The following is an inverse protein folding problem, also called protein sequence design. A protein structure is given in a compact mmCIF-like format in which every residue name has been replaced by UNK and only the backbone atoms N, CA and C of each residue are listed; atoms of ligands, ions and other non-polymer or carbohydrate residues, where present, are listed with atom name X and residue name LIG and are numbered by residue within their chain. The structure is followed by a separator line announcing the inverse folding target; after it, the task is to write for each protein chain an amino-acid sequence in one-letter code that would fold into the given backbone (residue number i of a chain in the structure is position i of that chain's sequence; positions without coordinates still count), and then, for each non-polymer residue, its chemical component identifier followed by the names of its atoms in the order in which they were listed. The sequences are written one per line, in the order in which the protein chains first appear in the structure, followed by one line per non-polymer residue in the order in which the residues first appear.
data_IF_364707845906
#
_entry.id   IF_364707845906
#
_cell.length_a   1.000
_cell.length_b   1.000
_cell.length_c   1.000
_cell.angle_alpha   90.00
_cell.angle_beta   90.00
_cell.angle_gamma   90.00
#
_symmetry.space_group_name_H-M   'P 1'
#
loop_
_entity.id
_entity.type
_entity.pdbx_description
1 polymer ?
#
# COMPACT_ATOMS: atom_id res chain seq x y z
N UNK A 1 9.34 -26.16 -31.42
CA UNK A 1 8.95 -26.58 -29.80
C UNK A 1 7.58 -25.41 -29.30
N UNK A 2 6.50 -25.72 -28.88
CA UNK A 2 5.58 -24.81 -28.79
C UNK A 2 5.94 -24.31 -27.66
N UNK A 3 6.04 -24.34 -26.24
CA UNK A 3 6.46 -24.82 -25.29
C UNK A 3 7.22 -23.00 -24.68
N UNK A 4 8.59 -22.86 -26.03
CA UNK A 4 9.55 -21.95 -25.58
C UNK A 4 8.33 -20.68 -25.69
N UNK A 5 7.73 -20.07 -26.71
CA UNK A 5 6.23 -19.24 -26.85
C UNK A 5 5.73 -19.02 -25.53
N UNK A 6 5.42 -19.82 -24.97
CA UNK A 6 4.41 -19.69 -23.92
C UNK A 6 5.19 -19.59 -22.51
N UNK A 7 6.58 -19.86 -22.79
CA UNK A 7 7.63 -19.77 -21.70
C UNK A 7 7.53 -17.88 -21.51
N UNK A 8 8.16 -17.79 -22.75
CA UNK A 8 8.64 -16.26 -22.75
C UNK A 8 7.41 -15.53 -22.98
N UNK A 9 6.07 -15.63 -22.96
CA UNK A 9 5.17 -14.93 -23.24
C UNK A 9 4.47 -14.78 -20.95
N UNK A 10 5.04 -16.33 -20.46
CA UNK A 10 4.78 -16.04 -18.99
C UNK A 10 5.48 -15.45 -18.50
N UNK A 11 7.07 -15.52 -18.74
CA UNK A 11 7.85 -14.33 -18.47
C UNK A 11 7.71 -13.06 -18.21
N UNK A 12 6.84 -12.65 -19.36
CA UNK A 12 6.94 -11.33 -19.55
C UNK A 12 5.78 -10.69 -18.90
N UNK A 13 4.65 -11.57 -18.62
CA UNK A 13 3.32 -11.58 -18.09
C UNK A 13 3.77 -11.33 -16.31
N UNK A 14 4.50 -12.10 -16.38
CA UNK A 14 5.86 -12.29 -14.56
C UNK A 14 6.21 -10.80 -14.04
N UNK A 15 6.97 -10.73 -15.38
CA UNK A 15 7.60 -9.42 -14.71
C UNK A 15 6.97 -8.00 -14.65
N UNK A 16 5.95 -8.05 -15.72
CA UNK A 16 5.08 -6.52 -15.87
C UNK A 16 4.14 -7.03 -14.21
N UNK A 17 3.84 -7.98 -13.81
CA UNK A 17 2.96 -8.28 -12.64
C UNK A 17 3.51 -7.69 -11.37
N UNK A 18 4.99 -7.96 -11.54
CA UNK A 18 6.01 -7.88 -10.57
C UNK A 18 6.63 -6.27 -10.55
N UNK A 19 6.65 -5.33 -11.66
CA UNK A 19 6.95 -4.42 -11.31
C UNK A 19 5.22 -3.53 -11.23
N UNK A 20 3.93 -3.86 -11.19
CA UNK A 20 3.00 -3.29 -10.86
C UNK A 20 2.74 -2.90 -9.81
N UNK A 21 2.90 -4.50 -8.92
CA UNK A 21 3.08 -4.68 -7.48
C UNK A 21 4.27 -3.90 -6.78
N UNK A 22 5.46 -3.76 -7.02
CA UNK A 22 6.08 -2.81 -6.95
C UNK A 22 5.88 -1.52 -6.55
N UNK A 23 5.44 -1.08 -8.02
CA UNK A 23 4.99 0.50 -8.20
C UNK A 23 3.75 0.51 -6.94
N UNK A 24 2.82 0.05 -6.73
CA UNK A 24 1.64 0.00 -5.89
C UNK A 24 2.33 -0.22 -4.50
N UNK A 25 3.33 -0.73 -4.20
CA UNK A 25 3.70 -0.97 -2.77
C UNK A 25 4.73 0.61 -2.61
N UNK A 26 5.51 1.05 -3.48
CA UNK A 26 6.20 2.24 -3.14
C UNK A 26 4.93 3.23 -2.96
N UNK A 27 4.00 3.21 -3.86
CA UNK A 27 3.12 4.34 -3.52
C UNK A 27 2.02 4.02 -2.46
N UNK A 28 2.01 3.18 -1.93
CA UNK A 28 1.48 2.87 -0.75
C UNK A 28 2.53 3.18 0.51
N UNK A 29 3.51 3.55 0.85
CA UNK A 29 4.90 3.53 1.31
C UNK A 29 5.00 5.01 1.56
N UNK A 30 4.47 5.51 -0.06
CA UNK A 30 4.51 6.96 0.25
C UNK A 30 3.26 8.37 1.15
N UNK A 31 1.90 6.96 0.95
CA UNK A 31 1.06 7.40 1.30
C UNK A 31 1.19 6.82 2.98
N UNK A 32 1.79 6.32 2.88
CA UNK A 32 1.55 6.19 4.48
C UNK A 32 2.79 7.27 5.52
N UNK A 33 3.53 7.18 4.71
CA UNK A 33 4.61 8.37 5.08
C UNK A 33 4.16 10.33 5.17
N UNK A 34 3.24 10.37 3.89
CA UNK A 34 2.81 11.42 3.97
C UNK A 34 1.87 11.25 5.55
N UNK A 35 0.87 10.31 5.30
CA UNK A 35 0.07 10.21 6.48
C UNK A 35 0.59 10.34 8.34
N UNK A 36 2.18 10.23 8.22
CA UNK A 36 2.83 10.14 9.57
C UNK A 36 3.34 11.78 9.48
N UNK A 37 3.80 12.26 8.72
CA UNK A 37 4.53 13.59 8.37
C UNK A 37 2.74 14.29 8.84
N UNK A 38 1.80 14.69 8.22
CA UNK A 38 0.67 15.45 8.13
C UNK A 38 0.48 14.72 10.24
N UNK A 39 0.39 13.92 10.35
CA UNK A 39 0.22 13.61 11.94
C UNK A 39 0.86 14.10 12.80
N UNK A 40 2.52 14.42 12.67
CA UNK A 40 2.96 14.77 13.35
C UNK A 40 3.35 16.42 12.62
N UNK A 41 3.00 16.89 11.80
CA UNK A 41 2.70 18.73 11.76
C UNK A 41 1.21 19.03 12.45
N UNK A 42 0.23 18.08 12.81
CA UNK A 42 -0.97 18.60 12.89
C UNK A 42 -2.21 18.83 11.88
N UNK A 43 -1.19 19.46 10.81
CA UNK A 43 -1.89 19.44 9.30
C UNK A 43 -2.95 18.71 8.74
N UNK A 44 -4.43 18.64 8.59
CA UNK A 44 -5.01 17.69 7.79
C UNK A 44 -4.78 16.44 8.05
N UNK A 45 -4.26 15.80 9.00
CA UNK A 45 -3.87 14.74 9.77
C UNK A 45 -5.13 13.72 9.72
N UNK A 46 -6.23 14.20 9.88
CA UNK A 46 -7.78 13.37 9.34
C UNK A 46 -7.66 13.44 8.09
N UNK A 47 -7.26 14.05 7.50
CA UNK A 47 -7.87 13.85 6.03
C UNK A 47 -7.13 12.99 5.60
N UNK A 48 -5.55 13.06 5.98
CA UNK A 48 -4.50 11.66 5.30
C UNK A 48 -4.74 10.29 6.13
N UNK A 49 -5.22 10.71 7.16
CA UNK A 49 -5.40 9.57 8.02
C UNK A 49 -6.76 8.70 7.05
N UNK A 50 -7.55 8.95 6.40
CA UNK A 50 -9.08 8.41 6.07
C UNK A 50 -8.64 8.27 4.57
N UNK A 51 -7.36 9.36 3.77
CA UNK A 51 -6.78 8.84 2.49
C UNK A 51 -5.91 7.31 2.51
N UNK A 52 -5.13 7.59 3.79
CA UNK A 52 -4.43 6.19 3.65
C UNK A 52 -5.05 5.09 4.06
N UNK A 53 -6.20 4.89 4.82
CA UNK A 53 -6.88 3.74 5.36
C UNK A 53 -7.68 3.33 4.50
N UNK A 54 -7.97 4.00 3.55
CA UNK A 54 -8.22 3.64 1.97
C UNK A 54 -7.33 2.75 1.51
N UNK A 55 -6.37 3.73 1.33
CA UNK A 55 -5.03 3.00 0.23
C UNK A 55 -5.13 1.94 0.98
N UNK A 56 -4.88 1.62 1.74
CA UNK A 56 -4.59 0.53 2.63
C UNK A 56 -5.49 -0.45 2.60
N UNK A 57 -6.61 -0.54 2.68
CA UNK A 57 -7.84 -1.47 2.40
C UNK A 57 -7.96 -1.74 0.94
N UNK A 58 -7.30 -0.88 0.30
CA UNK A 58 -7.60 -1.53 -1.40
C UNK A 58 -6.54 -2.43 -1.32
N UNK A 59 -5.12 -2.23 -0.95
CA UNK A 59 -4.14 -2.93 -1.38
C UNK A 59 -4.35 -4.13 -0.50
N UNK A 60 -4.97 -4.16 0.62
CA UNK A 60 -5.50 -6.08 1.44
C UNK A 60 -6.42 -6.35 -0.06
N UNK A 61 -7.01 -5.47 -0.33
CA UNK A 61 -7.78 -6.33 -1.24
C UNK A 61 -7.38 -7.03 -2.41
N UNK A 62 -6.23 -6.44 -3.31
CA UNK A 62 -5.75 -6.89 -3.94
C UNK A 62 -4.94 -7.69 -3.51
N UNK A 63 -4.35 -8.17 -2.48
CA UNK A 63 -3.42 -9.42 -1.51
C UNK A 63 -2.08 -8.47 -1.82
N UNK A 64 -1.89 -7.34 -1.84
CA UNK A 64 -0.54 -6.66 -1.85
C UNK A 64 -0.16 -6.58 -0.45
N UNK A 65 -1.06 -6.38 0.51
CA UNK A 65 -0.68 -6.71 1.48
C UNK A 65 -1.83 -8.00 2.38
N UNK A 66 -0.88 -8.47 3.35
CA UNK A 66 -2.10 -9.70 4.43
C UNK A 66 -2.86 -8.99 5.05
N UNK A 67 -4.06 -9.51 5.66
CA UNK A 67 -5.35 -8.37 5.50
C UNK A 67 -4.93 -7.88 7.41
N UNK A 68 -4.30 -9.08 8.19
CA UNK A 68 -3.15 -8.64 9.25
C UNK A 68 -2.76 -7.76 9.64
N UNK A 69 -1.64 -7.52 8.50
CA UNK A 69 -0.91 -6.43 8.26
C UNK A 69 -1.37 -5.24 7.81
N UNK A 70 -2.65 -5.12 7.18
CA UNK A 70 -3.01 -4.25 6.85
C UNK A 70 -3.64 -3.39 8.32
N UNK A 71 -4.16 -4.68 8.64
CA UNK A 71 -5.06 -4.20 10.26
C UNK A 71 -4.22 -3.44 11.46
N UNK A 72 -2.91 -3.80 11.43
CA UNK A 72 -1.80 -3.63 12.34
C UNK A 72 -1.45 -2.23 11.82
N UNK A 73 -0.94 -1.75 10.73
CA UNK A 73 -0.83 -0.02 9.92
C UNK A 73 -2.28 0.48 10.45
N UNK A 74 -3.34 0.25 10.14
CA UNK A 74 -4.02 0.94 10.55
C UNK A 74 -4.25 1.27 12.07
N UNK A 75 -4.41 0.69 12.51
CA UNK A 75 -4.21 0.84 13.87
C UNK A 75 -3.52 1.25 14.12
N UNK A 76 -1.63 1.50 14.10
CA UNK A 76 -0.63 2.18 14.36
C UNK A 76 -0.95 3.64 13.95
N UNK A 77 -1.43 3.68 12.96
CA UNK A 77 -1.98 4.86 12.37
C UNK A 77 -2.90 5.87 13.52
N UNK A 78 -4.23 4.76 13.25
CA UNK A 78 -5.33 5.95 14.93
C UNK A 78 -4.70 5.92 16.00
N UNK A 79 -3.61 5.33 16.37
CA UNK A 79 -3.10 5.80 17.78
C UNK A 79 -2.46 6.61 17.50
N UNK A 80 -0.97 7.02 16.70
CA UNK A 80 -0.62 8.00 16.56
C UNK A 80 -1.67 9.22 16.04
N UNK A 81 -2.57 9.15 15.52
CA UNK A 81 -3.44 10.49 15.69
C UNK A 81 -4.28 10.86 16.30
N UNK A 82 -4.97 9.88 17.16
CA UNK A 82 -5.57 9.96 18.80
C UNK A 82 -4.47 10.40 19.71
N UNK A 83 -2.98 10.56 19.67
CA UNK A 83 -1.97 10.92 20.13
C UNK A 83 -1.24 12.26 20.20
N UNK A 84 -1.67 12.69 18.88
CA UNK A 84 -1.75 13.88 18.93
C UNK A 84 -2.26 15.00 18.62
N UNK A 85 -3.27 14.38 19.16
CA UNK A 85 -4.65 15.61 19.39
C UNK A 85 -4.74 15.97 20.44
#
# INVERSE_FOLDING_TARGET
MPNIKSAIKRVKVSETKTLKNTIRKSALKTTVKKCKEAIASGEGATDAYKATTKAIDKAAAKNLLHKNTAARRKSRLAKALNAAK
#
